data_IF_891458599266
#
_entry.id   IF_891458599266
#
_cell.length_a   1.000
_cell.length_b   1.000
_cell.length_c   1.000
_cell.angle_alpha   90.00
_cell.angle_beta   90.00
_cell.angle_gamma   90.00
#
_symmetry.space_group_name_H-M   'P 1'
#
loop_
_entity.id
_entity.type
_entity.pdbx_description
1 polymer ?
#
# COMPACT_ATOMS: atom_id res chain seq x y z
N UNK A 1 13.98 13.60 5.38
CA UNK A 1 14.98 14.43 5.25
C UNK A 1 14.17 16.10 5.01
N UNK A 2 15.25 16.60 5.56
CA UNK A 2 14.84 18.13 6.00
C UNK A 2 14.43 18.89 4.62
N UNK A 3 14.10 19.72 4.10
CA UNK A 3 14.07 20.45 2.88
C UNK A 3 15.44 20.86 2.57
N UNK A 4 16.41 21.19 3.22
CA UNK A 4 18.08 21.60 2.89
C UNK A 4 18.50 20.41 2.34
N UNK A 5 18.17 19.54 2.77
CA UNK A 5 19.61 17.88 2.39
C UNK A 5 18.44 17.60 1.28
N UNK A 6 17.30 17.85 0.84
CA UNK A 6 16.06 17.52 -0.60
C UNK A 6 17.41 18.34 -1.62
N UNK A 7 17.35 19.66 -1.11
CA UNK A 7 17.68 21.11 -2.21
C UNK A 7 19.62 20.45 -2.32
N UNK A 8 19.88 20.40 -1.48
CA UNK A 8 21.57 19.81 -1.59
C UNK A 8 21.94 18.79 -2.30
N UNK A 9 20.96 17.59 -2.24
CA UNK A 9 20.88 16.20 -2.66
C UNK A 9 20.46 16.55 -4.07
N UNK A 10 19.63 17.70 -4.55
CA UNK A 10 19.31 17.69 -6.44
C UNK A 10 20.31 18.96 -6.85
N UNK A 11 20.80 19.53 -6.43
CA UNK A 11 22.09 20.68 -6.58
C UNK A 11 23.31 19.33 -6.72
N UNK A 12 23.83 18.49 -5.86
CA UNK A 12 24.57 17.31 -6.43
C UNK A 12 24.46 16.40 -7.44
N UNK A 13 23.32 16.12 -7.91
CA UNK A 13 22.63 16.06 -8.81
C UNK A 13 22.68 16.27 -10.26
N UNK A 14 22.57 17.61 -10.30
CA UNK A 14 22.57 18.73 -11.32
C UNK A 14 24.01 19.07 -11.56
N UNK A 15 24.71 18.80 -11.04
CA UNK A 15 26.50 18.98 -11.45
C UNK A 15 26.80 17.83 -11.93
N UNK A 16 26.54 16.66 -12.21
CA UNK A 16 26.52 15.62 -12.68
C UNK A 16 25.74 15.10 -14.10
N UNK A 17 24.27 15.39 -14.16
CA UNK A 17 23.50 15.61 -15.25
C UNK A 17 22.57 16.53 -15.30
N UNK A 18 22.61 16.46 -16.74
CA UNK A 18 22.05 18.32 -17.24
C UNK A 18 20.19 17.69 -17.34
N UNK A 19 19.88 17.89 -15.69
CA UNK A 19 18.74 17.97 -15.36
C UNK A 19 17.87 19.07 -15.76
N UNK A 20 16.11 19.23 -16.19
CA UNK A 20 15.69 20.22 -16.52
C UNK A 20 14.75 20.13 -14.74
N UNK A 21 15.76 20.88 -13.38
CA UNK A 21 15.09 20.64 -12.03
C UNK A 21 13.86 22.13 -12.22
N UNK A 22 13.78 22.99 -13.11
CA UNK A 22 13.15 23.88 -12.92
C UNK A 22 11.76 23.27 -13.41
N UNK A 23 11.34 22.34 -13.96
CA UNK A 23 10.04 21.54 -14.52
C UNK A 23 9.86 20.77 -13.24
N UNK A 24 8.73 21.01 -12.95
CA UNK A 24 7.89 20.29 -11.45
C UNK A 24 7.88 18.57 -11.66
N UNK A 25 7.57 18.25 -13.07
CA UNK A 25 7.34 16.56 -13.28
C UNK A 25 8.62 15.87 -13.00
N UNK A 26 9.68 16.70 -13.56
CA UNK A 26 11.15 16.33 -13.75
C UNK A 26 11.28 15.70 -11.73
N UNK A 27 11.07 17.18 -11.28
CA UNK A 27 11.82 17.11 -9.96
C UNK A 27 11.19 16.33 -8.98
N UNK A 28 9.87 16.29 -9.65
CA UNK A 28 8.74 15.05 -8.51
C UNK A 28 9.06 13.85 -8.82
N UNK A 29 9.91 13.37 -10.20
CA UNK A 29 10.22 12.05 -10.37
C UNK A 29 11.69 11.62 -9.78
N UNK A 30 12.32 12.96 -10.12
CA UNK A 30 13.86 12.54 -9.60
C UNK A 30 13.82 12.01 -7.75
N UNK A 31 13.39 13.38 -7.07
CA UNK A 31 12.67 13.23 -6.02
C UNK A 31 11.92 11.59 -5.44
N UNK A 32 10.94 11.14 -5.93
CA UNK A 32 10.40 9.62 -5.89
C UNK A 32 11.72 8.90 -5.78
N UNK A 33 12.21 8.89 -6.61
CA UNK A 33 13.16 7.63 -6.98
C UNK A 33 14.19 7.82 -5.44
N UNK A 34 14.56 9.07 -5.43
CA UNK A 34 15.81 9.62 -4.12
C UNK A 34 14.86 9.03 -3.04
N UNK A 35 13.84 9.11 -2.78
CA UNK A 35 12.90 8.88 -1.38
C UNK A 35 12.59 7.23 -1.50
N UNK A 36 12.47 6.78 -2.39
CA UNK A 36 12.83 5.04 -2.96
C UNK A 36 14.00 4.25 -2.36
N UNK A 37 14.97 5.19 -2.60
CA UNK A 37 16.40 4.65 -2.86
C UNK A 37 16.66 4.86 -1.10
N UNK A 38 16.63 5.98 -0.56
CA UNK A 38 16.89 6.49 0.91
C UNK A 38 16.02 5.23 1.39
N UNK A 39 14.67 5.50 1.40
CA UNK A 39 14.00 4.49 2.32
C UNK A 39 14.75 3.01 1.93
N UNK A 40 14.85 2.40 0.86
CA UNK A 40 15.71 1.12 0.59
C UNK A 40 16.94 1.10 1.49
N UNK A 41 17.84 2.13 1.20
CA UNK A 41 18.97 1.77 2.44
C UNK A 41 18.91 1.81 3.66
N UNK A 42 18.10 2.66 4.03
CA UNK A 42 17.69 3.02 6.01
C UNK A 42 16.91 1.26 6.38
N UNK A 43 15.98 0.94 5.51
CA UNK A 43 15.60 -0.34 5.89
C UNK A 43 16.71 -1.36 5.82
N UNK A 44 17.77 -1.33 5.10
CA UNK A 44 18.79 -2.13 5.16
C UNK A 44 20.12 -2.44 6.03
N UNK A 45 19.84 -1.31 6.49
CA UNK A 45 20.54 -0.20 7.76
C UNK A 45 20.41 -0.56 8.91
N UNK A 46 18.83 -0.84 8.61
CA UNK A 46 17.70 -0.75 10.02
C UNK A 46 18.02 -3.13 10.68
N UNK A 47 18.12 -3.36 9.59
CA UNK A 47 18.18 -4.75 9.70
C UNK A 47 19.26 -5.09 10.17
N UNK A 48 20.42 -4.35 9.70
CA UNK A 48 21.57 -4.22 10.64
C UNK A 48 21.99 -3.95 11.99
N UNK A 49 21.21 -2.86 12.04
CA UNK A 49 21.14 -2.36 13.44
C UNK A 49 20.77 -3.14 14.41
N UNK A 50 19.59 -4.33 13.85
CA UNK A 50 19.06 -5.45 15.00
C UNK A 50 19.00 -6.38 15.04
N UNK A 51 20.50 -6.90 14.19
CA UNK A 51 21.94 -8.59 14.84
C UNK A 51 22.33 -7.59 15.85
N UNK A 52 22.13 -6.74 16.63
CA UNK A 52 22.99 -6.45 17.84
C UNK A 52 21.51 -6.41 19.24
N UNK A 53 22.03 -6.89 20.57
CA UNK A 53 20.91 -6.52 21.54
C UNK A 53 20.76 -5.18 21.97
N UNK A 54 21.73 -4.07 21.75
CA UNK A 54 21.55 -2.74 22.26
C UNK A 54 22.16 -1.82 21.49
N UNK A 55 21.87 -0.63 21.32
CA UNK A 55 22.33 0.51 20.67
C UNK A 55 23.71 0.76 20.46
N UNK A 56 24.27 0.72 22.53
CA UNK A 56 25.55 0.92 22.06
C UNK A 56 26.65 0.05 21.40
N UNK A 57 26.37 -1.39 21.56
CA UNK A 57 27.08 -2.35 20.43
C UNK A 57 27.03 -2.06 19.13
N UNK A 58 25.53 -1.53 18.82
CA UNK A 58 25.11 -1.08 17.34
C UNK A 58 26.19 -0.32 17.17
N UNK A 59 26.26 1.04 17.71
CA UNK A 59 27.25 2.28 17.20
C UNK A 59 28.57 1.76 17.23
N UNK A 60 29.03 0.81 17.99
CA UNK A 60 30.13 0.54 17.27
C UNK A 60 30.79 -0.25 16.38
N UNK A 61 29.64 -1.09 15.87
CA UNK A 61 29.74 -1.73 14.36
C UNK A 61 29.03 -1.56 13.38
N UNK A 62 29.52 -0.44 12.29
CA UNK A 62 29.12 0.38 11.84
C UNK A 62 28.87 -0.55 10.50
N UNK A 63 28.45 -0.98 9.76
CA UNK A 63 28.41 -1.74 8.51
C UNK A 63 29.02 -1.02 7.50
N UNK A 64 30.32 -2.14 7.05
CA UNK A 64 30.85 -1.85 5.81
C UNK A 64 30.23 -1.26 4.49
N UNK A 65 29.50 -2.23 4.07
CA UNK A 65 28.68 -2.48 2.77
C UNK A 65 28.22 -1.32 2.06
N UNK A 66 27.53 -0.27 3.33
CA UNK A 66 26.52 0.84 2.91
C UNK A 66 27.13 2.31 2.33
N UNK A 67 28.70 2.21 2.56
CA UNK A 67 29.07 4.14 1.99
C UNK A 67 28.52 4.81 3.51
N UNK A 68 28.27 4.20 4.32
CA UNK A 68 28.13 5.34 5.55
C UNK A 68 29.00 5.78 6.26
N UNK A 69 28.94 6.98 6.27
CA UNK A 69 29.88 7.89 7.40
C UNK A 69 29.66 7.25 9.04
N UNK A 70 30.63 7.72 9.77
CA UNK A 70 30.27 7.22 11.34
C UNK A 70 29.41 8.15 11.91
N UNK A 71 29.36 9.57 11.74
CA UNK A 71 28.15 10.40 12.50
C UNK A 71 26.78 10.03 11.74
N UNK A 72 26.82 9.61 10.26
CA UNK A 72 25.16 9.03 9.78
C UNK A 72 25.10 8.15 10.26
N UNK A 73 25.95 7.21 10.69
CA UNK A 73 25.33 5.69 11.94
C UNK A 73 25.29 6.11 12.84
N UNK A 74 25.53 6.71 13.57
CA UNK A 74 25.14 7.11 14.99
C UNK A 74 23.67 8.39 15.12
N UNK A 75 24.17 9.20 14.09
CA UNK A 75 22.16 10.01 14.05
C UNK A 75 21.02 8.25 13.49
N UNK A 76 21.86 7.17 12.70
CA UNK A 76 20.91 6.41 12.22
C UNK A 76 20.45 5.43 13.57
N UNK A 77 21.32 5.18 13.92
CA UNK A 77 21.13 4.31 15.50
C UNK A 77 20.29 5.12 16.25
N UNK A 78 20.54 6.69 16.66
CA UNK A 78 19.83 7.21 17.42
C UNK A 78 18.30 7.51 16.89
N UNK A 79 17.80 7.32 15.71
CA UNK A 79 16.90 7.52 14.92
C UNK A 79 16.15 6.13 15.44
N UNK A 80 17.17 4.37 15.49
CA UNK A 80 15.90 3.14 15.71
C UNK A 80 15.90 3.10 17.06
N UNK A 81 16.87 3.64 18.34
CA UNK A 81 16.12 3.72 19.48
C UNK A 81 15.40 4.43 19.71
N UNK A 82 14.99 5.60 19.34
CA UNK A 82 14.07 6.58 19.24
C UNK A 82 12.95 5.73 19.77
N UNK A 83 11.85 5.53 20.94
CA UNK A 83 10.66 5.64 21.79
C UNK A 83 9.58 5.47 20.05
N UNK A 84 9.61 6.97 19.95
CA UNK A 84 8.65 7.07 18.99
C UNK A 84 8.48 6.65 17.65
N UNK A 85 9.92 6.10 17.10
CA UNK A 85 10.05 5.45 15.92
C UNK A 85 9.71 3.86 16.00
N UNK A 86 10.10 3.39 17.06
CA UNK A 86 9.92 1.72 17.26
C UNK A 86 8.22 1.71 17.54
N UNK A 87 7.86 2.58 18.19
CA UNK A 87 6.26 2.14 17.98
C UNK A 87 5.40 2.50 17.49
N UNK A 88 6.35 3.57 16.64
CA UNK A 88 5.35 3.53 14.74
C UNK A 88 6.24 2.09 13.97
N UNK A 89 6.52 1.94 13.97
CA UNK A 89 7.50 0.47 13.49
C UNK A 89 6.40 -0.77 14.40
N UNK A 90 6.43 -0.87 15.49
CA UNK A 90 5.42 -1.91 15.49
C UNK A 90 4.15 -1.77 15.45
N UNK A 91 3.05 -0.90 15.61
CA UNK A 91 2.07 -0.67 15.05
C UNK A 91 2.16 -0.45 13.44
N UNK A 92 2.96 -0.62 12.52
CA UNK A 92 2.81 -0.63 11.85
C UNK A 92 2.90 -2.21 11.26
N UNK A 93 3.46 -2.91 11.62
CA UNK A 93 3.74 -4.56 11.71
C UNK A 93 2.73 -5.01 12.27
N UNK A 94 2.03 -4.59 13.24
CA UNK A 94 0.68 -5.12 13.65
C UNK A 94 -0.12 -5.26 12.74
N UNK A 95 -0.62 -3.94 12.01
CA UNK A 95 -1.27 -3.16 11.31
C UNK A 95 -1.30 -4.37 9.77
N UNK A 96 0.32 -4.69 9.30
CA UNK A 96 0.46 -4.88 8.36
C UNK A 96 -0.16 -6.80 8.71
N UNK A 97 0.35 -7.55 9.91
CA UNK A 97 0.01 -8.97 10.02
C UNK A 97 -1.56 -9.14 9.99
N UNK A 98 -2.02 -7.95 10.12
CA UNK A 98 -3.75 -7.77 10.32
C UNK A 98 -4.56 -7.94 8.72
N UNK A 99 -3.77 -8.16 8.09
CA UNK A 99 -4.12 -8.00 6.62
C UNK A 99 -4.20 -9.15 5.80
N UNK A 100 -5.39 -9.65 5.77
CA UNK A 100 -6.07 -11.14 5.43
C UNK A 100 -6.49 -11.09 3.90
N UNK A 101 -6.45 -9.93 3.41
CA UNK A 101 -7.02 -10.48 1.65
C UNK A 101 -5.71 -9.90 1.06
N UNK A 102 -4.74 -10.43 0.91
CA UNK A 102 -3.74 -9.75 0.16
C UNK A 102 -3.86 -9.58 -1.73
N UNK A 103 -4.13 -8.95 -2.14
CA UNK A 103 -4.18 -9.32 -3.93
C UNK A 103 -3.05 -9.70 -4.82
N UNK A 104 -3.14 -10.39 -5.66
CA UNK A 104 -1.73 -10.69 -6.20
C UNK A 104 -1.24 -9.74 -7.27
N UNK A 105 -1.87 -8.55 -7.72
CA UNK A 105 -1.92 -7.34 -8.83
C UNK A 105 -0.31 -6.73 -8.29
N UNK A 106 -0.07 -7.27 -7.44
CA UNK A 106 1.53 -5.73 -7.01
C UNK A 106 0.91 -5.06 -7.35
N UNK A 107 2.10 -3.90 -7.43
CA UNK A 107 2.00 -2.46 -7.49
C UNK A 107 0.37 -1.57 -8.11
N UNK A 108 -0.32 -2.87 -9.38
CA UNK A 108 -1.21 -1.78 -10.51
C UNK A 108 -2.32 -1.58 -9.48
N UNK A 109 -2.80 -0.60 -9.65
CA UNK A 109 -4.78 0.25 -9.08
C UNK A 109 -5.55 -1.12 -9.45
N UNK A 110 -6.59 -1.18 -8.54
CA UNK A 110 -7.28 -1.78 -9.17
C UNK A 110 -8.33 -1.27 -10.08
N UNK A 111 -8.58 -0.16 -10.32
CA UNK A 111 -9.21 0.58 -11.68
C UNK A 111 -8.32 -0.09 -12.60
N UNK A 112 -7.61 0.11 -12.99
CA UNK A 112 -6.41 -0.23 -13.86
C UNK A 112 -6.51 -1.64 -14.18
N UNK A 113 -6.68 -2.60 -13.28
CA UNK A 113 -7.04 -3.94 -13.44
C UNK A 113 -8.94 -4.32 -13.48
N UNK A 114 -9.30 -3.68 -12.78
CA UNK A 114 -10.61 -3.79 -13.64
C UNK A 114 -10.97 -3.15 -14.86
N UNK A 115 -9.85 -2.63 -15.71
CA UNK A 115 -10.30 -2.59 -17.42
C UNK A 115 -10.04 -3.03 -18.01
N UNK A 116 -8.60 -4.07 -17.54
CA UNK A 116 -7.91 -5.29 -18.37
C UNK A 116 -8.30 -6.24 -18.20
N UNK A 117 -9.26 -6.05 -17.39
CA UNK A 117 -10.54 -7.62 -17.07
C UNK A 117 -11.94 -7.32 -17.86
N UNK A 118 -11.69 -6.52 -18.14
CA UNK A 118 -13.25 -5.99 -18.99
C UNK A 118 -13.68 -6.92 -20.33
N UNK A 119 -14.58 -7.73 -20.91
CA UNK A 119 -14.87 -8.53 -21.67
C UNK A 119 -16.07 -7.97 -22.49
N UNK A 120 -15.98 -7.51 -24.01
CA UNK A 120 -16.89 -6.64 -24.82
C UNK A 120 -17.00 -5.47 -24.23
N UNK A 121 -16.43 -4.49 -23.43
CA UNK A 121 -16.61 -3.43 -22.60
C UNK A 121 -17.30 -3.60 -21.50
N UNK A 122 -17.44 -4.91 -20.98
CA UNK A 122 -18.42 -4.88 -19.97
C UNK A 122 -17.57 -5.35 -18.89
N UNK A 123 -17.41 -4.64 -17.82
CA UNK A 123 -17.07 -4.26 -16.50
C UNK A 123 -16.92 -6.02 -15.69
N UNK A 124 -16.07 -6.27 -15.13
CA UNK A 124 -15.97 -7.79 -14.29
C UNK A 124 -16.86 -7.49 -13.10
N UNK A 125 -18.10 -8.42 -12.66
CA UNK A 125 -18.73 -8.46 -11.42
C UNK A 125 -17.50 -8.42 -10.12
N UNK A 126 -17.92 -7.97 -8.83
CA UNK A 126 -17.04 -8.09 -8.06
C UNK A 126 -16.43 -9.18 -7.52
N UNK A 127 -17.02 -10.64 -7.54
CA UNK A 127 -16.89 -11.84 -7.50
C UNK A 127 -15.75 -12.72 -8.56
N UNK A 128 -15.98 -12.32 -9.43
CA UNK A 128 -15.16 -12.50 -10.68
C UNK A 128 -13.77 -11.07 -10.36
N UNK A 129 -14.10 -10.66 -10.09
CA UNK A 129 -12.66 -9.48 -10.06
C UNK A 129 -11.92 -9.75 -8.70
N UNK A 130 -12.36 -10.18 -7.13
CA UNK A 130 -12.04 -10.69 -6.74
C UNK A 130 -11.35 -11.80 -6.64
N UNK A 131 -11.72 -13.17 -7.43
CA UNK A 131 -11.15 -14.42 -7.72
C UNK A 131 -9.62 -13.55 -8.77
N UNK A 132 -10.31 -13.16 -9.64
CA UNK A 132 -8.95 -12.65 -10.53
C UNK A 132 -7.83 -12.12 -9.88
N UNK A 133 -8.21 -11.16 -8.72
CA UNK A 133 -6.95 -10.82 -8.02
C UNK A 133 -6.56 -11.31 -7.25
N UNK A 134 -7.26 -12.45 -6.46
CA UNK A 134 -6.53 -12.83 -5.17
C UNK A 134 -6.23 -14.78 -5.46
N UNK A 135 -7.01 -15.40 -6.84
CA UNK A 135 -6.30 -16.65 -7.50
C UNK A 135 -5.85 -16.66 -8.20
N UNK A 136 -4.53 -17.43 -8.23
CA UNK A 136 -3.35 -17.59 -9.55
C UNK A 136 -3.84 -18.70 -10.08
N UNK A 137 -3.77 -19.28 -11.42
CA UNK A 137 -3.75 -20.71 -11.77
C UNK A 137 -2.17 -21.40 -11.93
N UNK A 138 -1.23 -20.73 -11.59
CA UNK A 138 0.18 -21.17 -10.99
C UNK A 138 0.55 -21.66 -9.80
N UNK A 139 -0.13 -20.30 -9.08
CA UNK A 139 0.11 -20.32 -7.65
C UNK A 139 -1.06 -20.53 -6.07
N UNK A 140 -2.40 -20.99 -7.03
CA UNK A 140 -3.55 -21.23 -6.44
C UNK A 140 -3.62 -19.29 -5.36
N UNK A 141 -4.32 -19.58 -4.25
CA UNK A 141 -4.98 -18.77 -3.21
C UNK A 141 -4.25 -17.76 -2.94
N UNK A 142 -4.24 -16.47 -2.44
CA UNK A 142 -3.62 -15.86 -2.21
C UNK A 142 -3.03 -16.13 -0.44
N UNK A 143 -4.33 -16.23 -0.27
CA UNK A 143 -4.57 -16.86 1.43
C UNK A 143 -5.39 -17.50 1.54
N UNK A 144 -5.32 -18.37 2.35
CA UNK A 144 -6.40 -19.17 2.86
C UNK A 144 -8.17 -18.40 3.14
N UNK A 145 -7.86 -17.05 3.38
CA UNK A 145 -9.21 -16.55 4.23
C UNK A 145 -9.68 -16.06 2.57
N UNK A 146 -9.22 -15.87 1.77
CA UNK A 146 -9.55 -15.92 0.38
C UNK A 146 -9.61 -16.73 -0.12
N UNK A 147 -9.94 -17.74 -0.09
CA UNK A 147 -10.21 -18.90 -0.51
C UNK A 147 -11.68 -19.30 0.21
N UNK A 148 -11.53 -19.08 1.08
CA UNK A 148 -12.57 -19.38 1.89
C UNK A 148 -13.91 -18.12 1.73
N UNK A 149 -12.97 -16.87 2.07
CA UNK A 149 -14.47 -15.66 1.14
C UNK A 149 -15.23 -16.07 0.06
N UNK A 150 -13.71 -16.90 -1.28
CA UNK A 150 -14.49 -16.79 -2.29
C UNK A 150 -15.65 -17.94 -2.38
N UNK A 151 -15.23 -19.21 -1.23
CA UNK A 151 -16.29 -20.35 -1.28
C UNK A 151 -17.60 -19.63 -0.91
N UNK A 152 -17.54 -19.21 0.17
CA UNK A 152 -18.71 -18.38 0.96
C UNK A 152 -19.62 -17.58 -0.25
N UNK A 153 -19.10 -17.16 -0.90
CA UNK A 153 -19.65 -15.79 -2.23
C UNK A 153 -20.46 -17.13 -3.06
N UNK A 154 -19.86 -18.11 -3.66
CA UNK A 154 -20.35 -19.04 -4.56
C UNK A 154 -21.21 -19.71 -4.23
N UNK A 155 -21.15 -20.53 -2.73
CA UNK A 155 -22.28 -20.65 -1.88
C UNK A 155 -23.44 -20.02 -1.76
N UNK A 156 -23.29 -18.73 -1.69
CA UNK A 156 -24.39 -17.79 -1.62
C UNK A 156 -25.22 -17.65 -2.81
N UNK A 157 -24.54 -17.16 -3.77
CA UNK A 157 -24.94 -17.28 -5.27
C UNK A 157 -25.46 -18.49 -5.68
N UNK A 158 -25.48 -19.96 -5.16
CA UNK A 158 -26.01 -20.74 -5.57
C UNK A 158 -27.02 -21.61 -4.31
N UNK A 159 -27.87 -20.58 -3.54
CA UNK A 159 -28.57 -20.61 -2.35
C UNK A 159 -29.72 -20.24 -3.16
N UNK A 160 -30.90 -21.22 -2.71
CA UNK A 160 -32.13 -21.00 -3.65
C UNK A 160 -32.93 -19.66 -2.76
N UNK A 161 -33.61 -18.65 -3.43
CA UNK A 161 -34.36 -17.83 -2.94
C UNK A 161 -35.56 -18.40 -2.15
N UNK A 162 -35.87 -17.76 -0.73
CA UNK A 162 -36.97 -18.40 -0.42
C UNK A 162 -37.96 -17.81 -0.94
N UNK A 163 -39.01 -18.30 -0.97
CA UNK A 163 -40.58 -18.33 -1.51
C UNK A 163 -41.10 -16.59 -1.12
N UNK A 164 -40.75 -15.37 -2.28
CA UNK A 164 -41.69 -14.10 -1.01
C UNK A 164 -39.98 -13.70 -1.31
N UNK A 165 -38.82 -13.95 -0.95
CA UNK A 165 -37.77 -13.29 -1.27
C UNK A 165 -37.05 -12.87 -2.38
N UNK A 166 -36.52 -11.64 -2.23
CA UNK A 166 -35.69 -10.79 -3.52
C UNK A 166 -34.32 -11.42 -3.61
N UNK A 167 -33.82 -12.05 -4.68
CA UNK A 167 -32.30 -12.94 -5.04
C UNK A 167 -31.63 -11.58 -4.46
N UNK A 168 -30.25 -12.08 -3.61
CA UNK A 168 -29.14 -11.07 -2.92
C UNK A 168 -28.43 -10.54 -4.71
N UNK A 169 -28.23 -9.48 -4.53
CA UNK A 169 -27.39 -9.22 -5.85
C UNK A 169 -25.33 -9.53 -5.38
N UNK A 170 -24.73 -9.49 -6.50
CA UNK A 170 -23.74 -9.86 -6.40
C UNK A 170 -23.07 -8.76 -5.13
N UNK A 171 -23.19 -7.91 -5.20
CA UNK A 171 -22.88 -6.69 -4.72
C UNK A 171 -23.21 -6.79 -3.02
N UNK A 172 -24.37 -7.14 -2.94
CA UNK A 172 -25.00 -7.60 -1.49
C UNK A 172 -23.94 -8.84 -0.75
N UNK A 173 -23.97 -9.65 -2.00
CA UNK A 173 -23.37 -10.81 -1.49
C UNK A 173 -21.91 -10.71 -0.87
N UNK A 174 -21.20 -9.91 -1.24
CA UNK A 174 -19.56 -9.69 -1.39
C UNK A 174 -19.68 -8.91 -0.35
N UNK A 175 -20.42 -7.69 0.14
CA UNK A 175 -20.64 -7.16 0.99
C UNK A 175 -20.79 -7.85 2.26
N UNK A 176 -21.15 -8.88 2.52
CA UNK A 176 -21.97 -10.14 3.34
C UNK A 176 -20.74 -10.10 3.67
N UNK A 177 -19.72 -10.93 2.94
CA UNK A 177 -19.28 -11.74 2.77
C UNK A 177 -17.24 -10.76 3.57
N UNK A 178 -17.06 -10.03 2.84
CA UNK A 178 -16.06 -9.01 3.06
C UNK A 178 -16.32 -7.96 4.10
N UNK A 179 -17.03 -7.41 4.40
CA UNK A 179 -17.86 -6.56 5.17
C UNK A 179 -17.58 -5.32 4.35
N UNK A 180 -18.26 -4.07 4.90
CA UNK A 180 -18.54 -2.47 4.27
C UNK A 180 -17.66 -1.83 5.29
N UNK A 181 -16.96 -0.83 4.51
CA UNK A 181 -16.33 0.48 5.24
C UNK A 181 -16.63 1.43 4.90
N UNK A 182 -16.71 2.51 5.44
CA UNK A 182 -17.65 4.30 5.04
C UNK A 182 -16.15 4.52 4.14
N UNK A 183 -16.20 4.64 2.68
CA UNK A 183 -15.22 5.19 1.84
C UNK A 183 -14.23 4.17 1.43
N UNK A 184 -14.43 2.69 1.36
CA UNK A 184 -13.08 2.04 1.40
C UNK A 184 -14.52 0.88 0.94
N UNK A 185 -14.64 -0.20 -0.17
CA UNK A 185 -14.58 -0.96 -0.46
C UNK A 185 -13.77 -2.71 -0.81
N UNK A 186 -13.85 -3.48 0.03
CA UNK A 186 -12.82 -4.19 0.30
C UNK A 186 -12.87 -5.30 -1.21
N UNK A 187 -11.58 -5.47 -1.70
CA UNK A 187 -11.61 -5.86 -2.87
C UNK A 187 -11.85 -4.79 -4.36
N UNK A 188 -12.00 -3.98 -3.65
CA UNK A 188 -12.09 -2.70 -4.94
C UNK A 188 -11.19 -1.28 -4.23
N UNK A 189 -11.00 -1.25 -2.99
CA UNK A 189 -9.86 -0.53 -2.80
C UNK A 189 -10.68 1.19 -2.24
N UNK A 190 -10.31 2.25 -2.23
CA UNK A 190 -11.01 3.37 -1.89
C UNK A 190 -12.21 3.72 -2.87
N UNK A 191 -13.72 3.63 -2.59
CA UNK A 191 -14.69 3.63 -3.32
C UNK A 191 -15.17 5.54 -3.32
N UNK A 192 -15.88 5.42 -4.11
CA UNK A 192 -16.58 7.19 -4.37
C UNK A 192 -15.99 7.61 -3.01
N UNK A 193 -15.30 9.15 -3.53
CA UNK A 193 -15.14 10.29 -2.21
C UNK A 193 -16.19 10.97 -1.70
N UNK A 194 -16.40 10.61 -0.73
CA UNK A 194 -17.67 11.08 -0.12
C UNK A 194 -17.97 12.99 -0.05
N UNK A 195 -18.62 13.21 -1.15
CA UNK A 195 -19.35 14.66 -0.97
C UNK A 195 -18.80 15.95 0.25
N UNK A 196 -18.00 16.32 0.33
CA UNK A 196 -17.68 17.09 1.36
C UNK A 196 -19.13 17.97 1.71
N UNK A 197 -19.47 17.56 2.86
CA UNK A 197 -20.48 18.72 3.55
C UNK A 197 -20.93 20.33 3.25
N UNK A 198 -19.73 20.84 2.57
CA UNK A 198 -19.96 22.08 2.41
C UNK A 198 -19.93 22.75 1.14
N UNK A 199 -20.67 22.12 0.13
CA UNK A 199 -21.12 22.78 -0.87
C UNK A 199 -22.51 22.28 -1.03
N UNK A 200 -23.37 23.16 -0.48
CA UNK A 200 -24.54 23.29 -0.81
C UNK A 200 -24.87 24.30 -0.30
N UNK A 201 -24.74 25.61 -0.99
CA UNK A 201 -25.15 26.68 -1.11
C UNK A 201 -26.42 27.05 -2.10
N UNK A 202 -27.37 26.35 -1.15
CA UNK A 202 -28.52 26.33 -2.33
C UNK A 202 -28.75 28.24 -2.52
N UNK A 203 -29.09 28.38 -4.11
CA UNK A 203 -29.37 29.85 -4.25
C UNK A 203 -30.78 29.22 -4.68
N UNK A 204 -31.60 29.33 -4.49
CA UNK A 204 -33.06 29.38 -5.04
C UNK A 204 -33.80 30.63 -4.46
N UNK A 205 -34.16 31.66 -5.53
CA UNK A 205 -34.75 32.81 -6.20
C UNK A 205 -34.39 33.99 -5.11
#
# INVERSE_FOLDING_TARGET
MKDNEKFHALERLNSKFEMKLDDSYVKSSVMSILFKLSRNHRHKVHLHFKTFPNADVARQNKPTKYNLSQENWEKLCDLFSDPKYQRRCERNARVRRNVKLTPNQGSRAFVASRYALRNDDQEPNRTDFFKATHHSNDKGWTTSEAQTAYEKMVELQSTPVEEGAEPKTIDDIVDEVLGTRSGYIPGLGYGPKPIKRNQVQIHST
#
